data_IF_069341075446
#
_entry.id   IF_069341075446
#
_cell.length_a   1.000
_cell.length_b   1.000
_cell.length_c   1.000
_cell.angle_alpha   90.00
_cell.angle_beta   90.00
_cell.angle_gamma   90.00
#
_symmetry.space_group_name_H-M   'P 1'
#
loop_
_entity.id
_entity.type
_entity.pdbx_description
1 polymer ?
#
# COMPACT_ATOMS: atom_id res chain seq x y z
N UNK A 1 11.73 -9.18 -12.72
CA UNK A 1 11.45 -8.40 -11.47
C UNK A 1 12.62 -7.88 -11.37
N UNK A 2 12.69 -6.20 -11.09
CA UNK A 2 13.37 -5.68 -11.08
C UNK A 2 13.66 -5.18 -10.03
N UNK A 3 15.36 -4.65 -9.03
CA UNK A 3 15.44 -4.51 -7.61
C UNK A 3 14.24 -3.68 -7.04
N UNK A 4 13.90 -4.33 -5.61
CA UNK A 4 12.97 -3.39 -5.12
C UNK A 4 13.74 -2.53 -4.44
N UNK A 5 15.41 -2.30 -4.49
CA UNK A 5 15.80 -1.60 -3.82
C UNK A 5 15.90 -0.17 -4.75
N UNK A 6 15.44 -0.11 -5.86
CA UNK A 6 16.11 0.89 -7.04
C UNK A 6 14.80 1.77 -6.97
N UNK A 7 14.92 2.74 -5.92
CA UNK A 7 13.64 3.82 -5.44
C UNK A 7 13.37 5.12 -6.69
N UNK A 8 14.16 5.63 -7.85
CA UNK A 8 14.11 6.28 -8.90
C UNK A 8 13.54 5.46 -9.85
N UNK A 9 13.70 4.24 -10.31
CA UNK A 9 13.40 3.90 -11.63
C UNK A 9 12.07 3.18 -10.89
N UNK A 10 11.49 3.02 -9.44
CA UNK A 10 10.27 2.72 -9.64
C UNK A 10 9.77 3.96 -9.26
N UNK A 11 9.28 5.43 -8.31
CA UNK A 11 9.25 6.60 -9.08
C UNK A 11 8.73 6.67 -9.98
N UNK A 12 9.88 6.53 -11.14
CA UNK A 12 9.83 6.95 -12.55
C UNK A 12 8.72 6.05 -13.68
N UNK A 13 9.16 5.27 -13.09
CA UNK A 13 8.60 3.74 -14.21
C UNK A 13 7.05 3.35 -14.09
N UNK A 14 7.20 3.48 -12.68
CA UNK A 14 5.79 2.68 -11.92
C UNK A 14 4.77 3.64 -11.16
N UNK A 15 5.59 4.14 -10.50
CA UNK A 15 4.36 5.14 -9.51
C UNK A 15 2.96 5.95 -10.61
N UNK A 16 3.59 7.03 -11.20
CA UNK A 16 3.20 7.86 -11.86
C UNK A 16 2.02 7.27 -13.27
N UNK A 17 2.61 6.05 -13.94
CA UNK A 17 1.57 5.44 -14.97
C UNK A 17 1.14 4.45 -13.88
N UNK A 18 0.73 3.81 -13.05
CA UNK A 18 0.30 3.16 -11.96
C UNK A 18 -0.93 3.90 -11.35
N UNK A 19 -0.84 5.20 -11.14
CA UNK A 19 -1.75 6.47 -10.76
C UNK A 19 -2.83 6.67 -11.80
N UNK A 20 -1.99 7.01 -12.90
CA UNK A 20 -2.72 6.98 -14.15
C UNK A 20 -3.99 6.09 -14.47
N UNK A 21 -3.11 4.96 -14.50
CA UNK A 21 -4.11 3.45 -14.69
C UNK A 21 -5.04 3.55 -13.69
N UNK A 22 -4.66 3.48 -12.52
CA UNK A 22 -5.75 3.43 -11.21
C UNK A 22 -7.06 4.17 -11.88
N UNK A 23 -6.53 5.52 -12.08
CA UNK A 23 -8.19 6.52 -12.34
C UNK A 23 -8.51 5.86 -13.75
N UNK A 24 -7.87 5.86 -14.69
CA UNK A 24 -8.54 5.46 -16.14
C UNK A 24 -9.24 3.94 -16.09
N UNK A 25 -8.66 3.31 -15.60
CA UNK A 25 -9.02 1.66 -15.69
C UNK A 25 -9.97 0.97 -14.01
N UNK A 26 -9.22 1.08 -13.20
CA UNK A 26 -9.44 0.97 -12.08
C UNK A 26 -10.92 1.25 -10.81
N UNK A 27 -10.65 2.34 -10.59
CA UNK A 27 -11.40 3.30 -10.32
C UNK A 27 -12.47 3.48 -11.05
N UNK A 28 -13.16 3.34 -12.07
CA UNK A 28 -14.71 3.29 -12.49
C UNK A 28 -15.05 2.10 -12.74
N UNK A 29 -14.32 0.88 -12.13
CA UNK A 29 -15.00 -0.77 -12.21
C UNK A 29 -15.13 -0.84 -11.05
N UNK A 30 -14.87 -0.02 -9.40
CA UNK A 30 -15.29 -0.29 -8.31
C UNK A 30 -16.45 0.59 -7.88
N UNK A 31 -17.33 0.34 -6.88
CA UNK A 31 -18.02 1.41 -6.13
C UNK A 31 -17.66 2.43 -5.86
N UNK A 32 -17.93 3.37 -5.22
CA UNK A 32 -17.53 4.63 -3.94
C UNK A 32 -16.31 4.90 -4.40
N UNK A 33 -15.82 5.02 -5.21
CA UNK A 33 -14.14 5.17 -5.72
C UNK A 33 -14.27 6.45 -6.84
N UNK A 34 -15.02 7.88 -6.47
CA UNK A 34 -14.70 9.03 -7.30
C UNK A 34 -13.35 10.04 -6.71
N UNK A 35 -12.48 9.57 -7.91
CA UNK A 35 -11.13 10.65 -7.71
C UNK A 35 -10.38 10.90 -9.14
N UNK A 36 -9.64 11.75 -9.11
CA UNK A 36 -8.89 12.42 -9.88
C UNK A 36 -7.44 12.44 -9.43
N UNK A 37 -6.37 12.65 -10.31
CA UNK A 37 -5.11 12.92 -9.73
C UNK A 37 -5.21 14.04 -9.30
N UNK A 38 -4.57 14.47 -7.55
CA UNK A 38 -4.36 15.86 -7.56
C UNK A 38 -3.31 16.36 -8.38
N UNK A 39 -3.97 18.17 -8.60
CA UNK A 39 -3.16 18.83 -9.55
C UNK A 39 -2.21 19.29 -9.11
N UNK A 40 -1.53 19.44 -8.27
CA UNK A 40 -0.53 19.91 -7.09
C UNK A 40 0.81 18.98 -7.18
N UNK A 41 0.53 17.60 -7.76
CA UNK A 41 1.72 16.79 -8.38
C UNK A 41 2.60 17.74 -9.44
N UNK A 42 1.59 17.99 -10.58
CA UNK A 42 2.49 18.55 -11.60
C UNK A 42 3.77 19.60 -10.54
N UNK A 43 3.59 20.26 -9.59
CA UNK A 43 4.71 21.16 -9.26
C UNK A 43 5.28 20.46 -7.86
N UNK A 44 4.66 19.75 -7.68
CA UNK A 44 5.27 19.06 -5.88
C UNK A 44 5.36 17.71 -6.29
N UNK A 45 5.75 16.49 -6.57
CA UNK A 45 5.41 15.18 -6.16
C UNK A 45 5.50 14.21 -5.59
N UNK A 46 5.63 14.99 -4.36
CA UNK A 46 5.29 14.82 -3.01
C UNK A 46 4.41 15.28 -1.89
N UNK A 47 3.51 15.73 -2.76
CA UNK A 47 1.79 16.12 -1.96
C UNK A 47 1.00 14.36 -2.49
N UNK A 48 0.16 14.30 -1.95
CA UNK A 48 -1.02 13.07 -1.72
C UNK A 48 -1.34 12.74 -3.21
N UNK A 49 -1.37 11.64 -3.80
CA UNK A 49 -1.45 11.42 -5.00
C UNK A 49 -3.16 11.65 -5.78
N UNK A 50 -4.21 11.73 -5.30
CA UNK A 50 -5.52 11.48 -5.91
C UNK A 50 -6.30 12.62 -4.63
N UNK A 51 -7.22 13.33 -5.29
CA UNK A 51 -8.37 14.13 -4.61
C UNK A 51 -9.58 13.83 -5.31
N UNK A 52 -10.84 13.47 -4.51
CA UNK A 52 -12.16 12.90 -4.53
C UNK A 52 -12.72 13.97 -5.44
N UNK A 53 -13.44 13.82 -5.68
CA UNK A 53 -14.77 14.77 -6.48
C UNK A 53 -15.18 15.90 -5.32
N UNK A 54 -15.18 15.75 -3.87
CA UNK A 54 -15.67 16.56 -3.43
C UNK A 54 -14.19 17.58 -2.76
N UNK A 55 -13.23 17.65 -3.10
CA UNK A 55 -11.78 18.03 -2.49
C UNK A 55 -10.82 17.50 -1.76
N UNK A 56 -11.70 16.20 -1.33
CA UNK A 56 -11.04 15.46 -0.20
C UNK A 56 -9.36 14.96 -1.10
N UNK A 57 -8.43 15.14 -0.04
CA UNK A 57 -6.81 14.29 -0.58
C UNK A 57 -7.22 12.95 -0.48
N UNK A 58 -6.43 11.72 -0.92
CA UNK A 58 -6.34 10.61 -0.83
C UNK A 58 -5.26 10.70 -1.00
N UNK A 59 -3.82 9.15 -0.58
CA UNK A 59 -3.03 8.74 -1.12
C UNK A 59 -3.08 7.22 -1.46
N UNK A 60 -2.80 6.70 -3.03
CA UNK A 60 -3.02 5.33 -3.72
C UNK A 60 -1.35 4.68 -3.12
N UNK A 61 -1.93 3.51 -2.77
CA UNK A 61 -0.58 2.32 -2.41
C UNK A 61 -1.25 1.23 -3.32
N UNK A 62 -0.33 0.52 -4.45
CA UNK A 62 -0.45 -0.11 -5.39
C UNK A 62 0.64 -1.24 -4.50
N UNK A 63 -0.29 -2.32 -4.17
CA UNK A 63 0.41 -3.39 -3.94
C UNK A 63 0.04 -4.82 -4.75
N UNK A 64 1.36 -5.50 -5.02
CA UNK A 64 1.83 -6.54 -6.22
C UNK A 64 1.56 -7.62 -5.67
N UNK A 65 2.61 -8.17 -4.64
CA UNK A 65 3.10 -9.06 -3.59
C UNK A 65 2.58 -9.16 -2.03
N UNK A 66 2.41 -10.23 -1.72
CA UNK A 66 1.75 -10.26 -0.38
C UNK A 66 3.19 -10.33 0.23
N UNK A 67 3.01 -9.62 1.85
CA UNK A 67 3.80 -10.11 2.79
C UNK A 67 3.64 -11.77 3.29
N UNK A 68 4.39 -12.75 2.45
CA UNK A 68 4.57 -14.10 2.85
C UNK A 68 4.59 -14.43 4.14
N UNK A 69 5.35 -14.04 4.74
CA UNK A 69 5.84 -14.61 6.10
C UNK A 69 5.45 -14.21 7.35
N UNK A 70 4.01 -13.49 6.79
CA UNK A 70 3.58 -12.39 7.81
C UNK A 70 2.50 -13.34 9.07
N UNK A 71 1.89 -14.77 8.62
CA UNK A 71 1.87 -15.38 9.44
C UNK A 71 2.91 -15.99 10.61
N UNK A 72 4.01 -16.24 10.49
CA UNK A 72 5.09 -17.13 10.83
C UNK A 72 5.42 -15.72 11.98
N UNK A 73 5.36 -14.51 11.57
CA UNK A 73 6.41 -13.74 11.97
C UNK A 73 5.47 -12.76 13.30
N UNK A 74 4.28 -12.91 12.71
CA UNK A 74 3.49 -12.18 13.97
C UNK A 74 2.21 -12.88 13.88
N UNK A 75 1.64 -14.01 13.25
CA UNK A 75 0.43 -14.89 13.85
C UNK A 75 -0.78 -14.11 12.80
N UNK A 76 -0.49 -13.45 12.11
CA UNK A 76 -1.87 -12.77 10.88
C UNK A 76 -1.56 -13.28 9.43
N UNK A 77 -2.94 -13.43 8.89
CA UNK A 77 -2.92 -14.09 7.96
C UNK A 77 -2.41 -13.28 6.38
N UNK A 78 -1.28 -13.99 5.58
CA UNK A 78 -1.12 -13.00 4.10
C UNK A 78 -1.84 -12.61 3.32
N UNK A 79 -3.01 -13.13 3.35
CA UNK A 79 -3.88 -13.14 2.03
C UNK A 79 -4.31 -11.55 2.17
N UNK A 80 -4.78 -10.88 3.17
CA UNK A 80 -5.39 -9.77 3.36
C UNK A 80 -4.76 -8.75 3.91
N UNK A 81 -3.54 -9.45 4.39
CA UNK A 81 -2.27 -8.13 4.44
C UNK A 81 -1.96 -7.29 3.81
N UNK A 82 -1.54 -6.10 4.17
CA UNK A 82 -0.81 -5.20 3.13
C UNK A 82 0.23 -4.11 4.31
N UNK A 83 1.62 -3.96 3.37
CA UNK A 83 2.37 -2.99 4.56
C UNK A 83 1.85 -1.05 4.23
N UNK A 84 2.01 -0.81 5.31
CA UNK A 84 2.13 0.77 5.46
C UNK A 84 3.69 1.37 5.74
N UNK A 85 4.22 2.29 4.66
CA UNK A 85 5.64 2.69 5.48
C UNK A 85 5.42 3.54 6.54
N UNK A 86 6.07 3.78 7.65
CA UNK A 86 6.32 4.11 8.71
C UNK A 86 6.54 5.74 8.49
N UNK A 87 7.60 6.11 7.21
CA UNK A 87 7.75 7.18 7.11
C UNK A 87 6.17 7.94 6.44
N UNK A 88 5.26 6.76 5.28
CA UNK A 88 4.24 7.48 5.12
C UNK A 88 3.33 7.86 6.14
N UNK A 89 3.48 7.21 7.56
CA UNK A 89 2.23 7.79 9.08
C UNK A 89 2.84 8.69 9.49
N UNK A 90 4.26 8.57 9.72
CA UNK A 90 4.79 10.21 10.19
C UNK A 90 4.73 11.44 9.50
N UNK A 91 4.46 11.54 8.02
CA UNK A 91 4.17 12.51 7.42
C UNK A 91 2.85 12.87 7.00
N UNK A 92 1.99 11.76 7.12
CA UNK A 92 0.64 12.21 7.27
C UNK A 92 0.16 12.65 8.78
N UNK A 93 0.62 12.46 9.60
CA UNK A 93 0.46 12.69 10.98
C UNK A 93 0.21 14.22 11.34
N UNK A 94 1.76 14.41 10.30
CA UNK A 94 2.06 15.95 10.96
C UNK A 94 1.35 16.84 9.28
N UNK A 95 1.08 16.28 8.53
CA UNK A 95 0.84 17.10 7.31
C UNK A 95 -0.54 16.99 6.65
N UNK A 96 -1.42 15.86 6.99
CA UNK A 96 -2.31 15.33 6.34
C UNK A 96 -2.98 14.68 7.07
N UNK A 97 -3.66 15.26 8.22
CA UNK A 97 -4.53 14.21 9.51
C UNK A 97 -5.64 13.50 8.79
N UNK A 98 -6.77 14.15 7.94
CA UNK A 98 -7.85 13.94 7.45
C UNK A 98 -7.95 12.83 6.48
N UNK A 99 -6.19 12.86 5.48
CA UNK A 99 -6.34 11.97 3.97
C UNK A 99 -6.96 10.41 4.26
N UNK A 100 -7.62 10.42 3.04
CA UNK A 100 -7.84 8.82 3.04
C UNK A 100 -7.06 7.99 2.65
N UNK A 101 -6.98 7.00 2.45
CA UNK A 101 -5.88 5.74 2.30
C UNK A 101 -6.39 5.08 1.18
N UNK A 102 -5.96 4.54 0.31
CA UNK A 102 -7.09 3.86 -1.11
C UNK A 102 -5.60 2.76 -1.47
N UNK A 103 -5.79 1.78 -0.95
CA UNK A 103 -5.32 0.23 -1.17
C UNK A 103 -5.88 -0.30 -2.74
N UNK A 104 -4.87 -0.23 -3.83
CA UNK A 104 -4.98 -1.01 -5.11
C UNK A 104 -3.90 -2.40 -4.71
N UNK A 105 -4.96 -3.55 -4.33
CA UNK A 105 -3.98 -4.79 -4.00
C UNK A 105 -4.54 -5.43 -5.42
N UNK A 106 -3.14 -6.27 -6.27
CA UNK A 106 -3.60 -7.53 -7.11
C UNK A 106 -2.00 -8.73 -6.56
N UNK A 107 -2.52 -9.38 -5.96
CA UNK A 107 -1.15 -10.53 -6.14
C UNK A 107 -1.28 -11.41 -7.08
N UNK A 108 0.15 -10.99 -7.75
CA UNK A 108 0.37 -11.52 -9.14
C UNK A 108 1.63 -12.16 -8.68
N UNK A 109 2.12 -12.18 -7.76
CA UNK A 109 3.12 -13.65 -7.07
C UNK A 109 2.32 -14.22 -5.65
N UNK A 110 1.50 -15.46 -6.13
CA UNK A 110 0.69 -16.11 -4.65
C UNK A 110 1.35 -17.12 -4.54
N UNK A 111 3.20 -17.53 -5.04
CA UNK A 111 4.09 -18.41 -4.06
C UNK A 111 5.19 -17.66 -3.77
N UNK A 112 5.81 -18.28 -2.76
CA UNK A 112 7.12 -18.01 -2.49
C UNK A 112 7.69 -19.58 -1.47
N UNK A 113 9.05 -19.18 -1.99
CA UNK A 113 9.46 -20.32 -1.93
C UNK A 113 10.71 -19.86 -1.09
N UNK A 114 11.13 -20.05 0.09
CA UNK A 114 12.13 -20.18 1.17
C UNK A 114 13.44 -20.23 0.53
N UNK A 115 14.48 -19.40 0.13
CA UNK A 115 16.05 -19.84 0.28
C UNK A 115 16.18 -20.74 1.27
N UNK A 116 17.30 -22.15 0.63
CA UNK A 116 17.84 -22.83 1.67
C UNK A 116 16.73 -23.72 2.53
N UNK A 117 15.45 -23.92 2.17
CA UNK A 117 14.47 -24.82 2.90
C UNK A 117 13.37 -25.10 2.02
N UNK A 118 12.60 -25.99 2.15
CA UNK A 118 11.69 -26.80 1.58
C UNK A 118 10.41 -26.06 1.71
N UNK A 119 10.39 -24.97 2.95
CA UNK A 119 9.38 -24.44 2.68
C UNK A 119 8.28 -22.99 1.95
N UNK A 120 7.32 -23.63 1.32
CA UNK A 120 7.04 -22.62 0.38
C UNK A 120 5.15 -22.11 1.24
N UNK A 121 5.82 -20.88 1.48
CA UNK A 121 4.39 -20.00 1.47
C UNK A 121 3.42 -19.69 0.53
N UNK A 122 2.10 -20.24 0.54
CA UNK A 122 1.11 -19.51 -0.71
C UNK A 122 -0.24 -18.84 -0.13
N UNK A 123 -0.29 -17.71 -1.02
CA UNK A 123 -1.93 -17.02 -0.53
C UNK A 123 -2.82 -17.22 -2.12
N UNK A 124 -4.31 -17.50 -2.03
CA UNK A 124 -4.86 -17.22 -3.21
C UNK A 124 -4.29 -15.53 -3.78
N UNK A 125 -4.78 -15.62 -5.45
CA UNK A 125 -4.84 -14.44 -5.75
C UNK A 125 -6.66 -13.47 -5.60
N UNK A 126 -5.42 -12.07 -4.99
CA UNK A 126 -6.84 -10.79 -4.59
C UNK A 126 -6.22 -9.86 -5.49
N UNK A 127 -7.46 -9.53 -6.10
CA UNK A 127 -7.45 -8.22 -7.16
C UNK A 127 -8.56 -7.45 -6.92
N UNK A 128 -8.62 -6.27 -6.17
CA UNK A 128 -9.82 -5.34 -5.40
C UNK A 128 -9.11 -4.17 -4.59
N UNK A 129 -10.26 -3.04 -4.23
CA UNK A 129 -10.11 -2.17 -4.11
C UNK A 129 -10.27 -1.99 -2.42
N UNK A 130 -9.54 -1.34 -1.70
CA UNK A 130 -10.24 -1.32 -0.22
C UNK A 130 -9.36 0.18 0.12
N UNK A 131 -10.43 0.80 1.50
CA UNK A 131 -9.76 2.16 1.89
C UNK A 131 -10.14 2.66 3.41
N UNK A 132 -9.88 3.27 4.03
CA UNK A 132 -9.90 3.64 5.38
C UNK A 132 -9.02 4.87 4.90
N UNK A 133 -9.92 5.96 6.48
CA UNK A 133 -9.39 7.16 6.69
C UNK A 133 -8.17 7.02 7.34
N UNK A 134 -7.29 7.72 7.50
CA UNK A 134 -6.02 7.86 8.24
C UNK A 134 -5.43 7.82 9.88
N UNK A 135 -7.49 8.53 10.20
CA UNK A 135 -7.75 8.36 11.75
C UNK A 135 -7.57 6.62 12.04
N UNK A 136 -8.25 5.71 11.48
CA UNK A 136 -8.22 4.25 11.37
C UNK A 136 -7.22 3.54 11.40
N UNK A 137 -6.00 4.21 10.83
CA UNK A 137 -5.10 3.47 10.99
C UNK A 137 -4.28 4.26 12.32
N UNK A 138 -3.95 5.29 12.62
CA UNK A 138 -3.34 6.08 13.91
C UNK A 138 -4.55 5.35 15.00
N UNK A 139 -5.36 4.47 14.97
CA UNK A 139 -6.28 3.79 16.44
C UNK A 139 -6.00 2.37 16.27
N UNK A 140 -5.55 2.04 14.70
CA UNK A 140 -4.72 0.24 14.80
C UNK A 140 -3.68 0.55 15.26
N UNK A 141 -2.75 1.51 14.83
CA UNK A 141 -1.32 1.75 15.49
C UNK A 141 -1.50 1.56 17.24
N UNK A 142 -2.26 2.95 17.90
CA UNK A 142 -2.36 3.16 19.35
C UNK A 142 -2.74 1.54 20.16
N UNK A 143 -4.11 1.13 19.34
CA UNK A 143 -4.28 -0.06 19.69
C UNK A 143 -3.25 -1.68 19.51
N UNK A 144 -2.53 -1.47 19.21
CA UNK A 144 -1.17 -2.45 18.85
C UNK A 144 -1.94 -3.56 18.05
N UNK A 145 -2.46 -3.18 16.79
CA UNK A 145 -3.52 -3.77 16.17
C UNK A 145 -2.92 -3.71 14.95
N UNK A 146 -2.09 -2.90 14.43
CA UNK A 146 -1.00 -3.19 13.26
C UNK A 146 0.37 -3.22 13.66
N UNK A 147 0.95 -4.14 13.81
CA UNK A 147 2.20 -4.38 13.97
C UNK A 147 2.97 -3.94 13.21
N UNK A 148 4.29 -3.15 13.37
CA UNK A 148 5.61 -2.72 12.91
C UNK A 148 6.52 -3.56 12.82
N UNK A 149 7.00 -4.29 11.53
CA UNK A 149 8.04 -4.85 10.65
C UNK A 149 9.28 -3.83 10.21
N UNK A 150 10.71 -4.32 11.13
CA UNK A 150 11.52 -3.73 10.69
C UNK A 150 12.21 -4.72 9.33
N UNK A 151 13.04 -4.18 8.05
CA UNK A 151 13.52 -4.45 7.74
C UNK A 151 14.46 -4.25 7.87
N UNK A 152 15.38 -5.37 8.17
CA UNK A 152 16.82 -5.38 8.83
C UNK A 152 17.78 -5.45 7.40
N UNK A 153 17.62 -5.32 6.30
CA UNK A 153 18.38 -5.00 5.06
C UNK A 153 18.65 -4.02 4.26
N UNK A 154 17.86 -2.72 5.20
CA UNK A 154 17.32 -1.51 4.98
C UNK A 154 18.29 -0.43 6.35
N UNK A 155 18.52 -0.85 7.22
CA UNK A 155 19.25 -0.46 8.43
C UNK A 155 20.27 0.94 7.82
N UNK A 156 20.80 0.35 6.80
CA UNK A 156 21.66 1.73 6.81
C UNK A 156 21.66 2.29 5.09
N UNK A 157 20.09 1.98 5.11
CA UNK A 157 19.82 2.67 3.65
C UNK A 157 20.07 4.32 3.50
N UNK A 158 20.53 4.61 2.26
CA UNK A 158 20.56 6.03 2.26
C UNK A 158 20.11 6.52 1.07
N UNK A 159 19.67 5.40 0.48
CA UNK A 159 18.37 5.64 -0.81
C UNK A 159 16.83 5.96 -0.50
N UNK A 160 16.54 6.31 1.01
CA UNK A 160 15.39 6.68 1.45
C UNK A 160 14.41 5.62 0.93
N UNK A 161 14.44 4.30 0.98
CA UNK A 161 13.92 3.22 1.08
C UNK A 161 12.75 3.11 2.39
N UNK A 162 12.07 2.62 2.50
CA UNK A 162 11.09 2.12 3.91
C UNK A 162 12.01 1.46 4.89
N UNK A 163 12.32 1.41 6.03
CA UNK A 163 13.06 0.81 7.00
C UNK A 163 11.90 0.49 7.39
N UNK A 164 10.72 0.95 8.20
CA UNK A 164 9.59 -0.39 8.70
C UNK A 164 8.34 0.10 8.03
N UNK A 165 7.66 -0.83 8.17
CA UNK A 165 6.13 -0.62 7.77
C UNK A 165 5.17 -1.50 8.75
N UNK A 166 3.97 -0.75 9.12
CA UNK A 166 3.01 -1.40 9.59
C UNK A 166 2.50 -2.49 9.18
N UNK A 167 1.53 -3.65 9.33
CA UNK A 167 0.95 -4.45 9.08
C UNK A 167 -0.42 -3.99 8.95
N UNK A 168 -1.39 -3.91 7.26
CA UNK A 168 -2.71 -3.65 7.95
C UNK A 168 -3.40 -4.26 7.76
N UNK A 169 -4.68 -5.05 8.01
CA UNK A 169 -5.81 -5.70 8.14
C UNK A 169 -6.35 -5.48 6.76
N UNK A 170 -7.00 -5.52 5.30
CA UNK A 170 -7.45 -5.15 4.75
C UNK A 170 -9.09 -5.43 5.16
N UNK A 171 -9.42 -6.62 5.92
CA UNK A 171 -10.90 -7.09 6.63
C UNK A 171 -11.38 -5.63 7.55
N UNK A 172 -10.68 -4.59 7.46
CA UNK A 172 -10.84 -3.99 8.56
C UNK A 172 -10.84 -2.41 7.89
N UNK A 173 -11.10 -2.75 6.55
CA UNK A 173 -11.35 -1.44 5.48
C UNK A 173 -12.74 -1.35 4.83
N UNK A 174 -13.10 -0.59 4.13
CA UNK A 174 -14.20 -0.28 3.39
C UNK A 174 -13.80 -0.93 2.11
N UNK A 175 -14.03 -2.09 1.58
CA UNK A 175 -14.06 -2.98 0.27
C UNK A 175 -14.88 -2.12 -0.48
N UNK A 176 -14.32 -1.96 -1.84
CA UNK A 176 -15.14 -0.98 -2.90
C UNK A 176 -15.47 -1.89 -4.24
N UNK A 177 -14.44 -2.84 -4.22
CA UNK A 177 -15.15 -4.17 -5.34
C UNK A 177 -13.57 -4.89 -5.74
N UNK A 178 -14.13 -6.20 -6.13
CA UNK A 178 -12.84 -6.80 -7.05
C UNK A 178 -12.80 -6.23 -8.35
N UNK A 179 -11.48 -6.13 -9.10
CA UNK A 179 -11.01 -5.67 -10.40
C UNK A 179 -11.41 -6.99 -11.41
N UNK A 180 -12.16 -7.24 -12.00
CA UNK A 180 -11.58 -7.90 -13.27
C UNK A 180 -10.38 -7.39 -14.36
N UNK A 181 -9.27 -7.92 -14.77
CA UNK A 181 -8.39 -7.26 -15.71
C UNK A 181 -8.82 -7.76 -16.90
#
# INVERSE_FOLDING_TARGET
MHDTEDKQWWVKHYGVPQEQYFISHIAPKVKDVDVSLNPEKSNNPYVPDLVTSYGRLADLKCQTTPFFKVKELYSIEPQFTVTFNKKDYERYLKNYPDIAIIFWVNWRQTEYKQKWSEKIYTVEPVNGVWSCEFSDIIDWVNKKLAPLHPYCNRKKDTLGNAKDSYLLDLNKMYFHGYVQL
#
